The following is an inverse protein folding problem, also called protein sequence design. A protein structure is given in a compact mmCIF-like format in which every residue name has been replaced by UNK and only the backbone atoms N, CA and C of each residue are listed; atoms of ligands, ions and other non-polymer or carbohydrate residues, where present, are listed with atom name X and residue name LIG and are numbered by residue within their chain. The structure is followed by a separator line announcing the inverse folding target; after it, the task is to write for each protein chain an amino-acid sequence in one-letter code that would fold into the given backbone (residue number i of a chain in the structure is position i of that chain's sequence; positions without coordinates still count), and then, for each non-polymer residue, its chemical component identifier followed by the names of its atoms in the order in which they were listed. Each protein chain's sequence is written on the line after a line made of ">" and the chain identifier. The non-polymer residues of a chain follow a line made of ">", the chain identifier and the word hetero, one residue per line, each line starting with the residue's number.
data_IF_783970903504
#
_entry.id   IF_783970903504
#
_cell.length_a   1.000
_cell.length_b   1.000
_cell.length_c   1.000
_cell.angle_alpha   90.00
_cell.angle_beta   90.00
_cell.angle_gamma   90.00
#
_symmetry.space_group_name_H-M   'P 1'
#
loop_
_entity.id
_entity.type
_entity.pdbx_description
1 polymer ?
#
# COMPACT_ATOMS: atom_id res chain seq x y z
N UNK A 1 6.81 -2.49 -35.94
CA UNK A 1 5.95 -3.17 -34.87
C UNK A 1 6.35 -2.21 -33.39
N UNK A 2 5.51 -1.66 -32.92
CA UNK A 2 5.84 -0.91 -31.24
C UNK A 2 6.23 -1.58 -30.65
N UNK A 3 7.01 -1.28 -29.84
CA UNK A 3 7.49 -1.98 -28.96
C UNK A 3 6.85 -3.08 -28.16
N UNK A 4 7.71 -3.75 -27.49
CA UNK A 4 7.23 -4.56 -26.05
C UNK A 4 7.22 -4.04 -24.90
N UNK A 5 5.82 -3.49 -24.53
CA UNK A 5 5.94 -3.48 -23.37
C UNK A 5 6.73 -3.97 -22.33
N UNK A 6 7.69 -3.16 -21.70
CA UNK A 6 8.17 -4.19 -20.40
C UNK A 6 6.95 -4.14 -18.75
N UNK A 7 6.30 -4.82 -18.55
CA UNK A 7 5.76 -5.49 -17.80
C UNK A 7 6.27 -4.28 -16.24
N UNK A 8 5.15 -3.38 -16.02
CA UNK A 8 5.54 -2.13 -14.84
C UNK A 8 5.25 -3.08 -13.44
N UNK A 9 6.04 -3.08 -12.62
CA UNK A 9 5.05 -3.76 -11.15
C UNK A 9 5.46 -2.40 -10.22
N UNK A 10 4.15 -1.74 -9.55
CA UNK A 10 3.91 -0.57 -8.52
C UNK A 10 3.49 -1.62 -7.10
N UNK A 11 4.69 -1.23 -6.44
CA UNK A 11 3.89 -1.84 -4.90
C UNK A 11 3.85 -0.74 -3.95
N UNK A 12 2.42 -0.34 -3.30
CA UNK A 12 1.81 0.37 -2.51
C UNK A 12 2.05 -0.61 -1.30
N UNK A 13 3.51 0.25 -0.31
CA UNK A 13 3.83 -0.81 0.63
C UNK A 13 3.40 0.39 1.59
N UNK A 14 2.64 0.37 2.96
CA UNK A 14 2.18 1.34 3.73
C UNK A 14 2.47 0.82 5.11
N UNK A 15 1.95 1.92 5.91
CA UNK A 15 2.20 1.33 7.70
C UNK A 15 1.03 2.18 7.98
N UNK A 16 -0.16 1.85 8.50
CA UNK A 16 -0.61 2.40 9.29
C UNK A 16 -0.89 1.67 11.10
N UNK A 17 -1.49 2.32 11.51
CA UNK A 17 -1.78 1.93 13.03
C UNK A 17 -2.99 1.90 13.35
N UNK A 18 -3.88 3.31 12.94
CA UNK A 18 -5.03 3.49 12.93
C UNK A 18 -6.37 3.56 11.85
N UNK A 19 -5.45 3.01 10.71
CA UNK A 19 -5.95 2.59 9.00
C UNK A 19 -5.80 3.99 8.47
N UNK A 20 -6.06 4.64 9.36
CA UNK A 20 -5.91 6.46 8.51
C UNK A 20 -5.50 6.58 6.84
N UNK A 21 -4.20 6.28 7.03
CA UNK A 21 -3.49 6.27 5.78
C UNK A 21 -4.48 5.02 4.65
N UNK A 22 -5.20 4.54 4.60
CA UNK A 22 -5.98 2.86 3.97
C UNK A 22 -6.33 3.20 2.63
N UNK A 23 -7.29 4.74 2.75
CA UNK A 23 -7.76 5.19 1.45
C UNK A 23 -7.01 6.20 0.99
N UNK A 24 -5.36 6.36 1.40
CA UNK A 24 -4.06 6.87 0.85
C UNK A 24 -4.04 5.98 0.15
N UNK A 25 -3.45 4.85 0.30
CA UNK A 25 -2.68 4.04 -0.38
C UNK A 25 -3.76 3.38 -1.31
N UNK A 26 -5.20 3.02 -1.44
CA UNK A 26 -5.89 2.60 -2.70
C UNK A 26 -6.14 3.86 -3.60
N UNK A 27 -6.05 5.27 -3.37
CA UNK A 27 -6.23 6.01 -4.45
C UNK A 27 -4.68 6.26 -4.79
N UNK A 28 -3.69 5.74 -4.16
CA UNK A 28 -2.47 5.90 -4.88
C UNK A 28 -2.43 4.40 -5.63
N UNK A 29 -2.65 3.33 -5.58
CA UNK A 29 -2.87 2.33 -6.08
C UNK A 29 -3.68 2.18 -7.39
N UNK A 30 -5.00 3.08 -6.99
CA UNK A 30 -6.02 3.59 -8.35
C UNK A 30 -5.00 4.36 -9.29
N UNK A 31 -4.45 4.96 -9.06
CA UNK A 31 -4.11 6.15 -10.07
C UNK A 31 -3.02 5.60 -10.82
N UNK A 32 -2.20 4.60 -9.95
CA UNK A 32 -1.01 3.36 -10.76
C UNK A 32 -1.85 2.64 -11.60
N UNK A 33 -2.59 1.86 -11.61
CA UNK A 33 -3.52 1.24 -11.80
C UNK A 33 -3.77 1.65 -13.73
N UNK A 34 -3.88 2.84 -13.71
CA UNK A 34 -4.22 3.70 -15.55
C UNK A 34 -3.23 3.69 -16.13
N UNK A 35 -1.69 3.26 -16.08
CA UNK A 35 -0.92 3.27 -16.82
C UNK A 35 -0.88 1.73 -17.26
N UNK A 36 -1.07 1.56 -19.02
CA UNK A 36 -1.68 0.75 -19.46
C UNK A 36 -0.02 -0.31 -19.51
N UNK A 37 -0.42 -1.70 -18.56
CA UNK A 37 0.72 -2.67 -18.50
C UNK A 37 1.71 -2.09 -16.89
N UNK A 38 1.27 -2.05 -15.94
CA UNK A 38 1.27 -1.44 -14.74
C UNK A 38 0.58 -2.53 -14.37
N UNK A 39 1.20 -3.51 -13.76
CA UNK A 39 0.67 -4.37 -12.12
C UNK A 39 0.87 -3.60 -10.75
N UNK A 40 -0.19 -3.55 -10.07
CA UNK A 40 -0.31 -2.87 -8.96
C UNK A 40 -0.59 -3.79 -7.45
N UNK A 41 0.26 -3.98 -6.82
CA UNK A 41 0.18 -4.69 -5.21
C UNK A 41 0.00 -3.72 -4.39
N UNK A 42 -0.72 -3.80 -3.31
CA UNK A 42 -0.57 -3.13 -2.37
C UNK A 42 -0.68 -3.74 -0.96
N UNK A 43 0.01 -3.63 -0.02
CA UNK A 43 0.58 -4.67 1.10
C UNK A 43 0.47 -3.62 2.52
N UNK A 44 -0.09 -3.90 3.32
CA UNK A 44 -0.01 -3.18 4.83
C UNK A 44 1.16 -4.43 5.13
N UNK A 45 1.40 -3.20 6.16
CA UNK A 45 2.86 -3.73 6.78
C UNK A 45 2.36 -4.19 8.37
N UNK A 46 2.48 -5.25 8.59
CA UNK A 46 1.91 -5.68 10.00
C UNK A 46 3.10 -5.03 11.34
N UNK A 47 1.72 -4.98 12.14
CA UNK A 47 2.36 -4.01 13.22
C UNK A 47 3.10 -4.73 14.31
N UNK A 48 4.34 -3.61 14.45
CA UNK A 48 5.73 -4.26 15.12
C UNK A 48 5.80 -3.99 16.23
N UNK A 49 5.15 -3.07 16.74
CA UNK A 49 5.29 -2.60 18.54
C UNK A 49 4.49 -3.90 19.17
N UNK A 50 5.23 -4.11 20.29
CA UNK A 50 4.61 -4.86 21.08
C UNK A 50 3.37 -4.67 21.80
N UNK A 51 2.11 -5.45 21.80
CA UNK A 51 1.10 -5.18 22.48
C UNK A 51 1.07 -4.33 23.58
N UNK A 52 1.49 -4.55 24.73
CA UNK A 52 1.84 -3.98 26.01
C UNK A 52 2.24 -2.31 25.77
N UNK A 53 2.55 -1.67 24.21
CA UNK A 53 2.39 -0.49 23.71
C UNK A 53 1.41 -0.18 23.43
N UNK A 54 1.03 -0.97 22.59
CA UNK A 54 -0.66 -0.62 21.83
C UNK A 54 -1.86 -0.24 22.39
N UNK A 55 -1.64 -0.79 24.09
CA UNK A 55 -2.52 -0.89 24.57
C UNK A 55 -3.04 0.60 25.52
N UNK A 56 -1.43 0.72 25.39
CA UNK A 56 -1.15 2.26 26.25
C UNK A 56 -1.40 3.75 25.27
N UNK A 57 -1.09 3.50 24.29
CA UNK A 57 -1.39 4.55 22.86
C UNK A 57 -2.98 4.93 22.55
N UNK A 58 -3.89 4.13 23.02
CA UNK A 58 -5.04 3.69 22.31
C UNK A 58 -5.88 3.65 21.45
N UNK A 59 -4.47 2.52 20.74
CA UNK A 59 -4.39 1.77 18.97
C UNK A 59 -5.68 0.47 19.27
N UNK A 60 -6.84 1.02 19.49
CA UNK A 60 -7.93 -0.02 19.77
C UNK A 60 -9.17 0.56 19.80
#
# INVERSE_FOLDING_TARGET
>A
MPGSGQGRLTLVLFYSTYGHVWKLAEAVAEGAREIAGNEVVVKRVPETLPKEILDKTGAT
#
